data_IF_639816908986
#
_entry.id   IF_639816908986
#
_cell.length_a   1.000
_cell.length_b   1.000
_cell.length_c   1.000
_cell.angle_alpha   90.00
_cell.angle_beta   90.00
_cell.angle_gamma   90.00
#
_symmetry.space_group_name_H-M   'P 1'
#
loop_
_entity.id
_entity.type
_entity.pdbx_description
1 polymer ?
#
# COMPACT_ATOMS: atom_id res chain seq x y z
N UNK A 1 -11.04 -6.72 -24.47
CA UNK A 1 -10.59 -7.04 -25.11
C UNK A 1 -10.05 -8.67 -24.87
N UNK A 2 -8.72 -8.65 -26.16
CA UNK A 2 -8.50 -10.31 -26.04
C UNK A 2 -7.10 -10.64 -25.82
N UNK A 3 -6.96 -9.61 -24.50
CA UNK A 3 -5.36 -9.95 -23.99
C UNK A 3 -4.19 -10.11 -24.64
N UNK A 4 -3.42 -10.54 -24.03
CA UNK A 4 -3.10 -10.26 -22.91
C UNK A 4 -2.60 -9.11 -22.04
N UNK A 5 -2.93 -8.68 -20.74
CA UNK A 5 -3.48 -7.66 -20.38
C UNK A 5 -2.23 -7.22 -18.87
N UNK A 6 -1.79 -5.53 -18.58
CA UNK A 6 -0.72 -5.76 -17.70
C UNK A 6 -1.53 -6.09 -16.44
N UNK A 7 -0.75 -6.82 -15.62
CA UNK A 7 -1.39 -7.52 -14.74
C UNK A 7 -1.08 -6.47 -13.40
N UNK A 8 -2.01 -6.50 -12.44
CA UNK A 8 -1.89 -5.69 -11.22
C UNK A 8 -2.47 -6.17 -9.45
N UNK A 9 -1.33 -6.81 -8.88
CA UNK A 9 -2.09 -6.83 -7.39
C UNK A 9 -2.63 -5.89 -6.55
N UNK A 10 -3.79 -5.97 -5.97
CA UNK A 10 -4.50 -5.36 -5.44
C UNK A 10 -4.58 -6.01 -3.57
N UNK A 11 -4.14 -4.74 -2.83
CA UNK A 11 -4.04 -5.21 -1.39
C UNK A 11 -4.68 -4.28 -0.44
N UNK A 12 -5.58 -4.56 0.27
CA UNK A 12 -6.32 -3.70 1.00
C UNK A 12 -5.59 -4.08 2.45
N UNK A 13 -5.96 -2.90 3.50
CA UNK A 13 -5.35 -3.14 4.86
C UNK A 13 -6.39 -3.85 5.74
N UNK A 14 -5.48 -3.84 7.31
CA UNK A 14 -5.85 -4.53 8.27
C UNK A 14 -7.70 -4.42 8.44
N UNK A 15 -8.50 -5.68 8.13
CA UNK A 15 -9.85 -5.77 7.99
C UNK A 15 -10.14 -7.25 8.23
N UNK A 16 -8.95 -7.65 7.33
CA UNK A 16 -9.61 -9.41 6.76
C UNK A 16 -10.56 -9.03 5.70
N UNK A 17 -10.55 -10.61 4.55
CA UNK A 17 -11.82 -10.32 4.05
C UNK A 17 -11.19 -10.14 2.90
N UNK A 18 -11.66 -10.31 1.76
CA UNK A 18 -11.69 -10.03 0.25
C UNK A 18 -11.91 -8.66 -0.47
N UNK A 19 -12.00 -7.38 -0.44
CA UNK A 19 -12.64 -6.42 -0.79
C UNK A 19 -11.85 -6.27 -2.17
N UNK A 20 -13.08 -6.96 -3.30
CA UNK A 20 -13.09 -6.63 -4.71
C UNK A 20 -13.14 -5.60 -5.07
N UNK A 21 -14.13 -4.88 -4.90
CA UNK A 21 -14.40 -3.94 -5.87
C UNK A 21 -13.31 -2.84 -6.22
N UNK A 22 -12.28 -2.67 -5.99
CA UNK A 22 -10.97 -1.61 -6.54
C UNK A 22 -10.19 -2.51 -7.31
N UNK A 23 -10.31 -4.18 -7.44
CA UNK A 23 -10.07 -4.72 -8.15
C UNK A 23 -10.68 -4.49 -9.97
N UNK A 24 -11.91 -4.98 -9.14
CA UNK A 24 -12.83 -4.86 -10.66
C UNK A 24 -12.99 -3.48 -11.24
N UNK A 25 -13.13 -2.12 -10.71
CA UNK A 25 -13.10 -1.28 -11.14
C UNK A 25 -12.03 -1.03 -12.13
N UNK A 26 -10.76 -1.20 -11.63
CA UNK A 26 -9.44 -0.96 -12.52
C UNK A 26 -9.20 -1.91 -13.01
N UNK A 27 -10.14 -3.35 -13.44
CA UNK A 27 -10.27 -3.97 -14.46
C UNK A 27 -11.03 -3.34 -15.75
N UNK A 28 -12.06 -2.75 -15.24
CA UNK A 28 -12.87 -2.04 -16.53
C UNK A 28 -11.74 -1.22 -17.19
N UNK A 29 -10.23 -0.81 -16.93
CA UNK A 29 -9.42 0.13 -17.14
C UNK A 29 -8.07 -0.61 -18.17
N UNK A 30 -8.91 -1.68 -18.52
CA UNK A 30 -7.35 -2.55 -19.17
C UNK A 30 -6.63 -3.20 -18.46
N UNK A 31 -6.84 -3.19 -17.04
CA UNK A 31 -5.88 -4.25 -16.39
C UNK A 31 -6.05 -5.61 -16.05
N UNK A 32 -5.24 -6.58 -15.80
CA UNK A 32 -5.58 -7.84 -14.91
C UNK A 32 -5.30 -7.54 -13.95
N UNK A 33 -6.13 -7.73 -12.82
CA UNK A 33 -6.29 -7.39 -11.07
C UNK A 33 -6.72 -8.16 -10.29
N UNK A 34 -5.82 -8.86 -9.69
CA UNK A 34 -5.91 -9.75 -8.42
C UNK A 34 -6.24 -9.12 -7.43
N UNK A 35 -7.29 -9.31 -6.82
CA UNK A 35 -7.88 -8.61 -5.35
C UNK A 35 -7.07 -10.10 -4.37
N UNK A 36 -6.39 -9.38 -3.79
CA UNK A 36 -5.53 -10.76 -2.60
C UNK A 36 -5.85 -10.64 -1.47
N UNK A 37 -6.61 -11.30 -0.25
CA UNK A 37 -6.67 -11.68 0.72
C UNK A 37 -5.43 -12.02 1.46
N UNK A 38 -5.34 -12.09 2.75
CA UNK A 38 -3.71 -12.47 3.25
C UNK A 38 -3.84 -12.62 4.95
N UNK A 39 -5.31 -12.55 5.28
CA UNK A 39 -5.74 -12.91 6.80
C UNK A 39 -7.52 -12.80 6.94
N UNK A 40 -7.49 -13.67 7.61
CA UNK A 40 -9.47 -13.48 7.86
C UNK A 40 -10.17 -13.94 6.80
N UNK A 41 -9.84 -14.78 5.66
CA UNK A 41 -10.71 -15.20 4.72
C UNK A 41 -10.91 -16.67 4.27
N UNK A 42 -11.67 -17.20 4.25
CA UNK A 42 -11.53 -18.93 4.12
C UNK A 42 -10.93 -19.96 4.82
N UNK A 43 -9.87 -20.08 4.18
CA UNK A 43 -9.01 -20.85 4.72
C UNK A 43 -7.48 -20.43 5.61
N UNK A 44 -7.36 -19.17 5.46
CA UNK A 44 -6.21 -18.11 5.66
C UNK A 44 -6.09 -17.82 7.09
N UNK A 45 -5.08 -17.56 7.65
CA UNK A 45 -4.99 -17.49 8.73
C UNK A 45 -5.86 -16.21 9.52
N UNK A 46 -6.85 -16.99 10.56
CA UNK A 46 -7.67 -15.62 11.11
C UNK A 46 -7.29 -14.51 11.74
N UNK A 47 -5.74 -14.54 12.15
CA UNK A 47 -5.31 -13.05 12.81
C UNK A 47 -4.39 -12.81 11.62
N UNK A 48 -3.06 -11.69 11.93
CA UNK A 48 -2.24 -10.90 11.19
C UNK A 48 -1.16 -10.97 12.33
N UNK A 49 -1.02 -11.83 13.17
CA UNK A 49 -0.02 -11.69 13.77
C UNK A 49 1.68 -12.28 13.60
N UNK A 50 1.78 -12.84 12.18
CA UNK A 50 2.78 -13.15 11.49
C UNK A 50 2.42 -13.16 9.79
N UNK A 51 3.18 -12.54 9.28
CA UNK A 51 3.08 -12.48 7.82
C UNK A 51 3.84 -12.97 7.29
N UNK A 52 4.25 -14.04 6.41
CA UNK A 52 5.24 -14.29 5.71
C UNK A 52 5.04 -13.87 4.44
N UNK A 53 6.19 -13.50 3.25
CA UNK A 53 6.58 -13.12 2.25
C UNK A 53 5.87 -13.39 0.88
N UNK A 54 6.90 -15.21 1.36
CA UNK A 54 6.86 -16.28 0.36
C UNK A 54 5.04 -16.35 -0.17
N UNK A 55 4.34 -16.55 0.86
CA UNK A 55 2.66 -16.50 0.70
C UNK A 55 2.43 -15.28 -0.74
N UNK A 56 3.25 -14.11 -0.91
CA UNK A 56 2.65 -13.16 -1.47
C UNK A 56 4.05 -13.04 -2.79
N UNK A 57 4.57 -13.85 -2.62
CA UNK A 57 5.87 -14.63 -3.78
C UNK A 57 5.41 -15.27 -4.89
N UNK A 58 3.81 -16.26 -4.38
CA UNK A 58 3.34 -17.51 -4.81
C UNK A 58 2.73 -16.56 -5.28
N UNK A 59 1.85 -15.42 -5.25
CA UNK A 59 0.96 -14.73 -5.86
C UNK A 59 0.98 -14.14 -6.91
N UNK A 60 2.50 -13.26 -7.08
CA UNK A 60 3.46 -12.87 -7.96
C UNK A 60 3.44 -13.92 -9.02
N UNK A 61 4.35 -14.81 -8.82
CA UNK A 61 4.08 -16.13 -9.35
C UNK A 61 3.08 -16.57 -10.29
N UNK A 62 1.86 -16.62 -9.45
CA UNK A 62 0.73 -16.82 -10.24
C UNK A 62 0.09 -15.93 -11.40
N UNK A 63 0.35 -14.48 -10.80
CA UNK A 63 -0.25 -14.01 -11.71
C UNK A 63 0.69 -13.98 -13.29
N UNK A 64 2.18 -13.87 -12.90
CA UNK A 64 3.19 -14.10 -14.05
C UNK A 64 3.00 -15.20 -15.04
N UNK A 65 2.41 -16.07 -14.62
CA UNK A 65 2.46 -17.48 -15.40
C UNK A 65 0.88 -17.18 -15.89
N UNK A 66 -0.33 -16.90 -15.32
CA UNK A 66 -1.19 -16.63 -16.04
C UNK A 66 -1.24 -15.95 -17.54
N UNK A 67 -1.86 -16.77 -18.48
CA UNK A 67 -1.48 -16.49 -19.95
C UNK A 67 -2.48 -15.36 -20.92
N UNK A 68 -3.24 -14.85 -19.71
CA UNK A 68 -3.99 -13.59 -20.61
C UNK A 68 -3.08 -12.27 -19.32
N UNK A 69 -1.86 -12.19 -18.77
CA UNK A 69 -1.16 -11.40 -17.73
C UNK A 69 0.12 -11.29 -18.56
N UNK A 70 0.31 -9.87 -19.28
CA UNK A 70 1.47 -9.44 -20.42
C UNK A 70 3.00 -10.21 -19.86
N UNK A 71 3.35 -9.60 -18.60
CA UNK A 71 4.42 -9.79 -18.03
C UNK A 71 5.27 -8.68 -18.54
N UNK A 72 6.77 -8.29 -18.03
CA UNK A 72 7.29 -9.46 -17.31
C UNK A 72 7.24 -9.33 -16.22
N UNK A 73 6.36 -8.58 -15.45
CA UNK A 73 6.65 -8.33 -14.13
C UNK A 73 5.09 -7.88 -14.05
N UNK A 74 4.75 -6.94 -12.95
CA UNK A 74 3.56 -6.83 -11.96
C UNK A 74 3.48 -5.45 -11.60
N UNK A 75 2.25 -4.83 -11.74
CA UNK A 75 1.87 -3.85 -10.72
C UNK A 75 1.51 -4.46 -9.56
N UNK A 76 1.80 -3.12 -8.50
CA UNK A 76 1.57 -3.34 -7.06
C UNK A 76 0.56 -2.17 -6.65
N UNK A 77 -0.55 -2.48 -6.27
CA UNK A 77 -1.65 -1.69 -5.55
C UNK A 77 -2.12 -1.70 -4.21
N UNK A 78 -1.63 -0.87 -3.22
CA UNK A 78 -2.24 -0.98 -1.90
C UNK A 78 -2.64 0.12 -0.70
N UNK A 79 -3.54 -0.39 0.21
CA UNK A 79 -3.82 0.90 0.62
C UNK A 79 -3.71 0.59 2.21
N UNK A 80 -2.90 1.75 3.23
CA UNK A 80 -2.90 1.21 4.58
C UNK A 80 -2.01 -0.06 4.56
N UNK A 81 -2.34 -0.91 5.41
CA UNK A 81 -1.45 -2.11 5.68
C UNK A 81 -1.02 -3.22 4.26
N UNK A 82 -1.87 -3.01 2.99
CA UNK A 82 -2.03 -3.22 1.86
C UNK A 82 -0.31 -2.47 1.43
N UNK A 83 -0.78 -1.02 1.37
CA UNK A 83 0.35 -0.12 1.52
C UNK A 83 1.61 -0.61 1.70
N UNK A 84 1.84 -0.91 2.93
CA UNK A 84 3.28 -1.54 3.53
C UNK A 84 3.58 -2.47 3.25
N UNK A 85 2.81 -3.65 2.94
CA UNK A 85 2.86 -4.91 2.48
C UNK A 85 3.86 -5.14 1.03
N UNK A 86 3.23 -3.63 0.05
CA UNK A 86 3.63 -3.43 -1.47
C UNK A 86 4.80 -3.31 -1.18
N UNK A 87 5.13 -1.90 -0.61
CA UNK A 87 6.39 -1.48 -0.53
C UNK A 87 7.55 -2.83 0.02
N UNK A 88 6.92 -3.79 1.22
CA UNK A 88 7.64 -4.68 1.40
C UNK A 88 7.74 -5.74 0.38
N UNK A 89 6.87 -6.36 -0.44
CA UNK A 89 7.06 -6.83 -1.61
C UNK A 89 7.67 -6.44 -2.49
N UNK A 90 7.72 -5.26 -3.02
CA UNK A 90 8.96 -4.30 -4.14
C UNK A 90 9.95 -4.56 -2.98
N UNK A 91 10.47 -4.57 -1.92
CA UNK A 91 11.83 -4.73 -1.24
C UNK A 91 12.37 -6.18 -1.55
N UNK A 92 12.21 -6.89 -1.43
CA UNK A 92 12.10 -8.08 -0.80
C UNK A 92 12.05 -9.44 -2.17
N UNK A 93 11.19 -9.16 -3.17
CA UNK A 93 10.44 -10.21 -3.88
C UNK A 93 11.08 -9.24 -5.40
N UNK A 94 10.96 -10.29 -6.86
CA UNK A 94 10.88 -10.15 -8.21
C UNK A 94 9.87 -10.06 -8.73
N UNK A 95 10.20 -9.68 -9.96
CA UNK A 95 8.98 -9.27 -10.73
C UNK A 95 8.04 -8.42 -10.63
N UNK A 96 8.52 -7.21 -9.95
CA UNK A 96 8.03 -6.05 -9.43
C UNK A 96 7.86 -5.02 -10.66
N UNK A 97 6.84 -4.49 -11.00
CA UNK A 97 7.52 -3.48 -12.38
C UNK A 97 7.37 -2.08 -11.68
N UNK A 98 6.10 -1.67 -11.05
CA UNK A 98 5.81 -0.53 -10.35
C UNK A 98 5.03 -0.74 -9.15
N UNK A 99 5.03 0.22 -8.32
CA UNK A 99 4.60 0.21 -7.10
C UNK A 99 3.83 1.34 -6.29
N UNK A 100 2.45 1.48 -6.79
CA UNK A 100 1.13 2.68 -5.65
C UNK A 100 0.90 2.20 -4.38
N UNK A 101 1.07 3.32 -3.81
CA UNK A 101 0.94 3.08 -2.59
C UNK A 101 0.11 4.45 -1.42
N UNK A 102 -1.23 4.07 -1.57
CA UNK A 102 -2.23 4.85 -0.72
C UNK A 102 -2.04 4.79 0.65
N UNK A 103 -1.78 5.85 1.39
CA UNK A 103 -1.68 6.36 2.81
C UNK A 103 -1.01 5.07 3.35
N UNK A 104 0.04 4.33 3.27
CA UNK A 104 1.16 3.35 3.51
C UNK A 104 2.10 3.80 4.48
N UNK A 105 2.78 2.78 4.97
CA UNK A 105 3.82 3.00 5.86
C UNK A 105 5.23 2.71 5.58
N UNK A 106 6.04 3.26 5.92
CA UNK A 106 7.64 2.48 5.26
C UNK A 106 8.14 1.58 6.43
N UNK A 107 7.17 1.78 7.81
CA UNK A 107 7.44 0.68 8.90
C UNK A 107 6.81 -0.10 8.90
N UNK A 108 7.01 -1.40 9.27
CA UNK A 108 5.94 -2.77 9.59
C UNK A 108 5.36 -2.47 10.45
N UNK A 109 4.32 -2.36 10.27
CA UNK A 109 3.46 -2.14 11.74
C UNK A 109 2.28 -3.50 12.06
N UNK A 110 2.00 -4.35 13.28
CA UNK A 110 1.17 -4.70 13.91
C UNK A 110 1.21 -6.31 13.51
N UNK A 111 2.22 -6.39 12.84
CA UNK A 111 2.66 -7.60 12.60
C UNK A 111 4.06 -8.07 12.60
N UNK A 112 4.38 -9.50 13.00
CA UNK A 112 5.80 -9.98 12.36
C UNK A 112 5.73 -9.75 10.98
N UNK A 113 6.97 -9.73 10.20
CA UNK A 113 7.38 -10.29 8.55
C UNK A 113 8.12 -10.93 8.41
N UNK A 114 8.07 -12.00 8.00
CA UNK A 114 9.14 -12.83 7.69
C UNK A 114 9.56 -12.91 6.26
N UNK A 115 10.66 -13.09 5.79
CA UNK A 115 11.21 -13.67 4.45
C UNK A 115 12.60 -14.20 4.62
N UNK A 116 11.92 -15.81 4.14
CA UNK A 116 13.59 -16.89 4.67
C UNK A 116 14.19 -16.32 5.87
N UNK A 117 15.49 -16.07 6.36
CA UNK A 117 16.00 -15.46 7.42
C UNK A 117 16.22 -14.16 8.09
N UNK A 118 15.34 -13.34 7.22
CA UNK A 118 14.79 -11.95 7.61
C UNK A 118 13.66 -12.02 8.12
N UNK A 119 13.61 -11.10 9.60
CA UNK A 119 12.67 -10.81 10.08
C UNK A 119 12.43 -8.85 10.53
N UNK A 120 11.19 -8.71 10.47
CA UNK A 120 11.02 -7.67 11.02
C UNK A 120 9.84 -7.05 11.66
N UNK A 121 10.43 -6.47 13.03
CA UNK A 121 9.40 -6.70 14.09
C UNK A 121 8.45 -5.91 13.91
N UNK A 122 7.48 -5.73 14.33
CA UNK A 122 6.66 -4.58 14.17
C UNK A 122 7.01 -3.38 14.73
N UNK A 123 6.74 -2.25 14.02
CA UNK A 123 6.80 -1.11 14.93
C UNK A 123 5.90 -0.83 16.68
N UNK A 124 6.74 -0.38 17.32
CA UNK A 124 6.22 -0.29 18.63
C UNK A 124 5.28 1.21 18.92
N UNK A 125 4.12 0.63 20.11
CA UNK A 125 2.94 1.63 19.43
C UNK A 125 2.86 2.15 21.24
N UNK A 126 2.54 3.49 21.91
CA UNK A 126 2.00 3.68 22.50
C UNK A 126 0.97 4.82 23.33
N UNK A 127 0.30 3.81 23.96
CA UNK A 127 -1.31 3.59 23.53
C UNK A 127 -1.81 5.40 24.77
N UNK A 128 -0.62 5.85 25.26
CA UNK A 128 -0.93 7.24 26.30
C UNK A 128 -0.71 8.22 25.17
N UNK A 129 -0.47 8.32 23.78
CA UNK A 129 -0.76 9.36 22.64
C UNK A 129 -1.86 9.05 22.15
N UNK A 130 -2.63 8.28 22.15
CA UNK A 130 -3.83 8.38 21.54
C UNK A 130 -5.20 9.12 23.03
N UNK A 131 -5.64 10.29 21.81
CA UNK A 131 -6.61 10.63 22.65
C UNK A 131 -8.18 10.24 22.07
N UNK A 132 -9.07 10.67 22.92
CA UNK A 132 -10.31 9.68 23.60
C UNK A 132 -11.00 10.91 23.56
N UNK A 133 -12.31 11.52 22.05
CA UNK A 133 -13.14 12.40 22.66
C UNK A 133 -14.02 12.17 23.82
N UNK A 134 -15.18 13.15 24.10
CA UNK A 134 -16.06 12.80 25.19
C UNK A 134 -17.11 11.57 24.28
N UNK A 135 -17.61 11.52 22.96
CA UNK A 135 -18.25 10.79 22.24
C UNK A 135 -17.63 9.08 22.54
N UNK A 136 -16.46 9.09 23.13
CA UNK A 136 -15.77 8.31 22.93
C UNK A 136 -14.72 7.55 21.72
N UNK A 137 -14.95 8.39 20.56
CA UNK A 137 -14.03 8.26 19.69
C UNK A 137 -13.22 8.67 19.73
N UNK A 138 -12.18 7.93 19.30
CA UNK A 138 -10.14 7.70 19.53
C UNK A 138 -9.77 8.10 17.98
N UNK A 139 -8.85 9.18 18.51
CA UNK A 139 -7.65 9.41 17.43
C UNK A 139 -6.60 8.80 17.86
N UNK A 140 -5.56 8.52 16.82
CA UNK A 140 -5.21 7.35 16.92
C UNK A 140 -3.76 7.67 15.99
N UNK A 141 -3.42 9.10 15.56
CA UNK A 141 -2.36 9.41 14.49
C UNK A 141 -1.32 9.69 15.22
N UNK A 142 -0.96 9.92 16.36
CA UNK A 142 0.33 9.51 17.09
C UNK A 142 0.54 8.52 18.15
N UNK A 143 -0.43 7.18 18.01
CA UNK A 143 -0.13 5.99 18.91
C UNK A 143 1.13 4.99 18.72
N UNK A 144 1.80 5.49 16.74
CA UNK A 144 2.78 4.84 16.56
C UNK A 144 4.28 5.22 16.89
N UNK A 145 5.00 4.93 17.44
CA UNK A 145 6.50 5.24 17.78
C UNK A 145 6.99 5.40 16.67
N UNK A 146 8.47 6.51 16.42
CA UNK A 146 9.13 6.59 15.45
C UNK A 146 9.97 5.94 15.12
N UNK A 147 9.40 5.04 13.79
CA UNK A 147 10.84 4.28 13.13
C UNK A 147 12.02 4.62 12.96
N UNK A 148 12.84 6.12 13.17
CA UNK A 148 13.64 6.37 12.65
C UNK A 148 14.53 6.67 14.11
N UNK A 149 14.26 6.26 15.19
CA UNK A 149 14.87 5.99 16.64
C UNK A 149 14.85 4.84 17.43
N UNK A 150 15.70 4.68 18.20
CA UNK A 150 15.96 3.89 19.27
C UNK A 150 16.11 2.07 17.97
N UNK A 151 15.53 1.38 19.00
CA UNK A 151 15.31 -0.51 18.58
C UNK A 151 14.08 0.29 17.57
N UNK A 152 13.42 1.17 17.12
CA UNK A 152 12.11 1.10 16.60
C UNK A 152 12.54 1.06 14.85
N UNK A 153 14.11 1.41 14.85
CA UNK A 153 14.67 1.51 13.64
C UNK A 153 15.05 -0.05 12.55
N UNK A 154 14.48 -1.11 13.62
CA UNK A 154 14.54 -2.06 12.94
C UNK A 154 13.15 -2.78 12.49
N UNK A 155 12.19 -1.96 12.41
CA UNK A 155 10.79 -2.05 11.61
C UNK A 155 10.87 -1.04 10.20
N UNK A 156 11.93 -0.70 10.09
CA UNK A 156 11.49 0.48 8.87
C UNK A 156 11.96 -0.56 7.80
N UNK A 157 11.33 -0.66 6.70
CA UNK A 157 11.52 -1.64 5.43
C UNK A 157 12.54 -1.20 4.67
N UNK A 158 13.10 -1.97 3.89
CA UNK A 158 14.69 -1.45 3.43
C UNK A 158 14.14 -1.14 1.97
N UNK A 159 13.51 -0.23 1.57
CA UNK A 159 12.82 0.21 0.44
C UNK A 159 13.84 0.33 -0.41
N UNK A 160 15.17 0.87 -0.04
CA UNK A 160 16.29 0.77 -1.34
C UNK A 160 16.29 -0.54 -2.02
N UNK A 161 16.48 -1.41 -1.39
CA UNK A 161 16.20 -1.90 -2.47
C UNK A 161 15.33 -2.61 -3.82
N UNK A 162 14.36 -2.12 -3.31
CA UNK A 162 13.53 -1.84 -4.48
C UNK A 162 13.58 -1.50 -5.64
N UNK A 163 13.80 -2.51 -6.86
CA UNK A 163 14.11 -2.40 -8.35
C UNK A 163 12.96 -1.06 -8.97
N UNK A 164 11.95 -0.94 -8.33
CA UNK A 164 10.57 -0.74 -9.32
C UNK A 164 10.72 1.15 -8.72
N UNK A 165 10.02 2.14 -9.64
CA UNK A 165 9.13 3.11 -8.92
C UNK A 165 8.38 2.88 -8.01
N UNK A 166 8.16 3.81 -7.42
CA UNK A 166 7.19 4.07 -6.58
C UNK A 166 6.27 5.48 -6.92
N UNK A 167 4.78 5.29 -6.82
CA UNK A 167 4.07 5.83 -6.37
C UNK A 167 3.22 6.62 -4.99
N UNK A 168 3.45 7.57 -4.08
CA UNK A 168 3.22 7.95 -3.12
C UNK A 168 1.49 8.86 -2.80
N UNK A 169 0.43 7.96 -2.62
CA UNK A 169 -0.48 8.83 -2.66
C UNK A 169 -1.16 9.05 -1.25
N UNK A 170 -0.97 10.36 -0.66
CA UNK A 170 -1.17 10.54 0.72
C UNK A 170 -2.39 12.11 0.67
N UNK A 171 -3.32 11.51 1.80
CA UNK A 171 -4.29 12.48 2.76
C UNK A 171 -3.42 12.69 3.74
N UNK A 172 -3.41 14.09 3.83
CA UNK A 172 -2.67 14.83 4.38
C UNK A 172 -3.86 15.02 5.72
N UNK A 173 -4.74 14.75 6.05
CA UNK A 173 -5.57 14.56 7.20
C UNK A 173 -5.87 12.95 7.42
N UNK A 174 -4.89 12.29 7.17
CA UNK A 174 -5.04 10.83 7.76
C UNK A 174 -5.04 10.76 9.17
N UNK A 175 -5.36 10.34 9.66
CA UNK A 175 -5.68 10.18 11.38
C UNK A 175 -5.81 8.87 11.86
N UNK A 176 -5.33 7.93 10.88
CA UNK A 176 -4.86 6.62 11.32
C UNK A 176 -3.25 6.31 11.71
N UNK A 177 -2.68 7.09 10.87
CA UNK A 177 -1.17 7.43 11.03
C UNK A 177 -0.48 8.28 9.96
N UNK A 178 0.25 8.68 10.34
CA UNK A 178 0.90 9.73 9.65
C UNK A 178 1.84 9.51 8.31
N UNK A 179 0.55 9.34 7.26
CA UNK A 179 0.88 8.81 6.19
C UNK A 179 2.06 9.66 5.12
N UNK A 180 1.89 11.18 5.23
CA UNK A 180 2.76 12.29 4.39
C UNK A 180 4.43 12.07 5.31
N UNK A 181 4.60 11.48 6.54
CA UNK A 181 5.63 11.59 7.08
C UNK A 181 6.35 10.11 6.69
N UNK A 182 5.71 8.86 6.92
CA UNK A 182 6.05 7.73 6.11
C UNK A 182 6.37 8.18 4.76
N UNK A 183 5.81 8.61 3.52
CA UNK A 183 5.92 9.08 2.27
C UNK A 183 7.23 9.70 2.19
N UNK A 184 7.57 10.55 2.75
CA UNK A 184 8.58 11.48 3.06
C UNK A 184 10.29 10.93 3.18
N UNK A 185 9.66 10.68 4.65
CA UNK A 185 10.90 9.22 4.89
C UNK A 185 11.48 8.32 4.00
N UNK A 186 10.20 7.53 2.83
CA UNK A 186 10.25 6.61 2.08
C UNK A 186 11.22 7.49 0.68
N UNK A 187 10.93 8.40 0.39
CA UNK A 187 11.47 9.29 -0.11
C UNK A 187 12.74 9.69 0.17
N UNK A 188 13.43 9.90 1.24
CA UNK A 188 14.96 10.55 2.00
C UNK A 188 15.44 9.06 1.61
N UNK A 189 15.02 7.90 2.27
CA UNK A 189 15.81 6.43 2.18
C UNK A 189 16.37 6.29 1.08
N UNK A 190 15.25 6.19 -0.05
CA UNK A 190 15.64 6.03 -1.99
C UNK A 190 16.34 6.91 -2.27
N UNK A 191 16.75 8.32 -1.87
CA UNK A 191 17.52 9.08 -2.53
C UNK A 191 18.89 8.73 -1.75
N UNK A 192 19.13 8.27 -0.81
CA UNK A 192 20.11 8.43 0.07
C UNK A 192 20.95 7.37 -0.60
N UNK A 193 20.00 6.33 -1.28
CA UNK A 193 21.09 5.11 -1.31
C UNK A 193 20.80 5.50 -3.33
N UNK A 194 20.87 6.64 -3.86
CA UNK A 194 21.13 6.84 -5.52
C UNK A 194 19.85 6.56 -6.33
N UNK A 195 18.61 6.35 -5.73
CA UNK A 195 17.30 5.90 -6.44
C UNK A 195 16.71 6.81 -6.36
N UNK A 196 16.17 6.96 -7.60
CA UNK A 196 15.08 8.28 -8.37
C UNK A 196 14.24 8.68 -6.86
N UNK A 197 14.25 9.73 -7.09
CA UNK A 197 12.93 10.49 -5.92
C UNK A 197 11.45 9.88 -6.42
N UNK A 198 10.54 9.13 -5.82
CA UNK A 198 9.27 8.62 -5.90
C UNK A 198 8.21 10.02 -6.63
N UNK A 199 7.36 10.06 -6.89
CA UNK A 199 6.56 10.56 -7.21
C UNK A 199 5.31 10.69 -5.77
N UNK A 200 5.06 11.89 -5.07
CA UNK A 200 4.45 11.80 -3.89
C UNK A 200 3.20 12.88 -4.42
N UNK A 201 1.95 12.51 -4.28
CA UNK A 201 1.07 13.55 -3.86
C UNK A 201 0.50 13.16 -2.91
N UNK A 202 0.27 14.60 -2.53
CA UNK A 202 -0.43 15.13 -1.27
C UNK A 202 -1.92 15.94 -1.30
N UNK A 203 -2.88 15.14 -0.49
CA UNK A 203 -4.60 15.79 -0.67
C UNK A 203 -4.73 16.49 0.47
N UNK A 204 -4.45 17.83 0.60
CA UNK A 204 -5.41 18.33 1.75
C UNK A 204 -6.58 18.02 2.08
N UNK A 205 -7.30 17.62 2.99
CA UNK A 205 -8.37 17.53 3.93
C UNK A 205 -9.17 16.00 3.34
N UNK A 206 -8.17 15.41 2.78
CA UNK A 206 -8.22 13.55 2.55
C UNK A 206 -7.61 13.00 3.56
N UNK A 207 -8.78 12.36 4.46
CA UNK A 207 -7.95 10.91 5.36
C UNK A 207 -7.65 9.95 4.65
N UNK A 208 -7.66 8.67 5.52
CA UNK A 208 -7.53 7.31 5.40
C UNK A 208 -7.63 6.47 4.35
N UNK A 209 -9.08 6.65 4.53
CA UNK A 209 -9.92 5.73 3.06
C UNK A 209 -9.83 6.78 1.80
N UNK A 210 -8.82 6.71 1.38
CA UNK A 210 -9.11 7.40 -0.18
C UNK A 210 -9.12 6.32 -1.20
N UNK A 211 -10.37 5.91 -1.55
CA UNK A 211 -10.84 4.71 -2.32
C UNK A 211 -11.64 5.47 -3.59
N UNK A 212 -11.66 4.34 -4.67
CA UNK A 212 -12.33 4.79 -5.94
C UNK A 212 -13.22 5.95 -5.97
N UNK A 213 -13.34 6.15 -6.99
CA UNK A 213 -13.83 7.76 -7.50
C UNK A 213 -15.75 7.68 -7.07
N UNK A 214 -15.60 8.38 -6.23
CA UNK A 214 -17.52 8.33 -5.48
C UNK A 214 -17.62 7.60 -4.46
N UNK A 215 -16.86 6.79 -3.48
CA UNK A 215 -17.08 5.91 -2.32
C UNK A 215 -17.89 7.29 -1.75
N UNK A 216 -18.52 7.08 -0.38
CA UNK A 216 -18.94 7.92 0.53
C UNK A 216 -17.83 8.18 1.49
N UNK A 217 -17.45 9.25 2.04
CA UNK A 217 -16.44 9.18 3.12
C UNK A 217 -16.54 8.42 4.29
N UNK A 218 -15.80 7.77 4.82
CA UNK A 218 -16.41 7.61 6.27
C UNK A 218 -15.34 7.68 7.42
N UNK A 219 -16.37 8.98 8.05
CA UNK A 219 -14.95 10.10 9.01
C UNK A 219 -14.57 9.22 10.43
N UNK A 220 -15.43 8.26 10.93
CA UNK A 220 -15.04 7.26 11.71
C UNK A 220 -15.73 5.87 11.49
N UNK A 221 -15.27 5.17 12.12
CA UNK A 221 -15.85 3.74 12.33
C UNK A 221 -15.31 2.91 13.03
N UNK A 222 -15.17 1.44 13.54
CA UNK A 222 -14.17 0.64 14.59
C UNK A 222 -13.59 0.12 14.15
N UNK A 223 -12.40 0.24 14.46
CA UNK A 223 -11.26 -0.03 14.35
C UNK A 223 -10.89 -1.50 14.69
N UNK A 224 -10.03 -2.81 14.30
CA UNK A 224 -10.58 -3.99 14.87
C UNK A 224 -9.43 -4.30 15.57
N UNK A 225 -8.31 -3.52 15.34
CA UNK A 225 -6.54 -3.83 15.99
C UNK A 225 -7.11 -2.91 17.39
N UNK A 226 -7.67 -1.79 17.45
CA UNK A 226 -7.70 -0.64 18.58
C UNK A 226 -8.90 -1.22 19.71
N UNK A 227 -9.82 -2.06 19.30
CA UNK A 227 -10.93 -2.01 19.78
C UNK A 227 -11.93 -0.96 20.25
N UNK A 228 -11.60 0.33 19.44
CA UNK A 228 -12.56 1.21 19.64
C UNK A 228 -12.79 1.39 18.21
N UNK A 229 -13.89 2.33 17.75
CA UNK A 229 -14.01 3.50 17.23
C UNK A 229 -12.63 4.56 16.55
N UNK A 230 -12.81 5.13 15.63
CA UNK A 230 -11.55 5.83 15.48
C UNK A 230 -11.76 6.89 14.33
N UNK A 231 -11.19 7.67 14.47
CA UNK A 231 -11.72 9.26 13.45
C UNK A 231 -10.30 8.56 12.47
N UNK A 232 -11.06 8.96 10.81
CA UNK A 232 -9.99 8.67 9.91
C UNK A 232 -9.46 9.58 9.22
N UNK A 233 -10.10 10.90 9.70
CA UNK A 233 -10.38 12.13 8.95
C UNK A 233 -10.70 12.40 7.55
N UNK A 234 -10.81 13.51 7.17
CA UNK A 234 -11.11 14.07 5.79
C UNK A 234 -12.39 15.03 6.36
N UNK A 235 -12.28 16.14 4.88
CA UNK A 235 -13.46 16.42 4.69
C UNK A 235 -14.02 16.03 3.03
N UNK A 236 -15.28 16.30 3.60
CA UNK A 236 -16.12 14.93 2.67
C UNK A 236 -16.01 15.83 1.11
N UNK A 237 -16.31 16.81 0.82
CA UNK A 237 -15.78 17.80 -0.50
C UNK A 237 -14.26 17.20 -0.95
N UNK A 238 -13.25 18.12 -0.09
CA UNK A 238 -11.58 17.87 -0.46
C UNK A 238 -11.67 16.18 -0.68
N UNK A 239 -12.24 15.37 0.40
CA UNK A 239 -11.64 13.66 0.32
C UNK A 239 -12.38 13.30 -1.02
N UNK A 240 -13.34 13.56 -1.63
CA UNK A 240 -14.36 13.50 -2.78
C UNK A 240 -13.60 13.59 -4.07
N UNK A 241 -12.62 14.81 -3.98
CA UNK A 241 -12.35 15.54 -5.17
C UNK A 241 -10.45 14.49 -4.79
N UNK A 242 -10.26 14.36 -3.58
CA UNK A 242 -8.71 13.37 -3.79
C UNK A 242 -8.86 11.86 -4.57
N UNK A 243 -9.85 11.74 -4.24
CA UNK A 243 -10.52 10.51 -4.24
C UNK A 243 -10.48 10.05 -6.08
N UNK A 244 -11.33 10.89 -6.97
CA UNK A 244 -11.15 11.48 -8.19
C UNK A 244 -9.92 11.32 -8.93
N UNK A 245 -9.22 11.98 -8.35
CA UNK A 245 -7.43 12.76 -9.22
C UNK A 245 -7.03 11.25 -8.32
N UNK A 246 -6.80 11.12 -7.42
CA UNK A 246 -6.04 9.65 -7.18
C UNK A 246 -6.51 8.46 -8.05
N UNK A 247 -7.37 8.54 -8.21
CA UNK A 247 -7.47 7.59 -9.30
C UNK A 247 -7.36 7.57 -10.97
N UNK A 248 -7.26 8.76 -11.27
CA UNK A 248 -6.09 8.92 -12.52
C UNK A 248 -5.23 8.90 -12.04
N UNK A 249 -4.72 9.20 -11.29
CA UNK A 249 -2.79 9.15 -10.82
C UNK A 249 -2.55 8.01 -11.40
N UNK A 250 -2.95 6.94 -10.45
CA UNK A 250 -2.52 5.12 -10.33
C UNK A 250 -3.07 5.07 -11.80
N UNK A 251 -4.32 5.18 -12.42
CA UNK A 251 -3.74 4.49 -13.74
C UNK A 251 -2.90 5.20 -14.31
N UNK A 252 -2.47 6.30 -14.97
CA UNK A 252 -2.03 7.06 -15.53
C UNK A 252 -0.10 6.20 -15.37
N UNK A 253 -0.20 6.18 -13.64
CA UNK A 253 1.14 5.41 -13.26
C UNK A 253 1.40 4.12 -13.97
N UNK A 254 -0.08 3.31 -13.67
CA UNK A 254 0.30 1.86 -14.19
C UNK A 254 0.85 1.94 -15.40
N UNK A 255 -0.23 2.71 -16.53
CA UNK A 255 -0.34 2.77 -18.06
C UNK A 255 0.95 2.82 -18.38
N UNK A 256 1.77 3.89 -17.74
CA UNK A 256 3.33 4.28 -18.35
C UNK A 256 3.94 3.03 -18.25
N UNK A 257 3.98 2.41 -16.99
CA UNK A 257 5.20 1.23 -16.10
C UNK A 257 4.64 0.35 -16.69
N UNK A 258 3.39 -0.21 -16.96
CA UNK A 258 3.11 -1.94 -17.49
C UNK A 258 2.67 -1.67 -18.77
N UNK A 259 2.28 -0.64 -19.54
CA UNK A 259 2.03 -0.37 -21.06
C UNK A 259 3.22 -0.30 -21.79
N UNK A 260 4.34 0.25 -21.76
CA UNK A 260 5.12 0.30 -22.13
C UNK A 260 6.03 -0.95 -22.35
N UNK A 261 6.45 -1.07 -23.91
CA UNK A 261 7.11 -1.63 -24.85
C UNK A 261 8.53 -1.38 -23.58
N UNK A 262 9.41 -2.91 -23.47
CA UNK A 262 10.42 -2.84 -22.91
C UNK A 262 11.42 -2.12 -24.11
N UNK A 263 12.02 -1.13 -23.69
CA UNK A 263 13.26 -0.09 -24.91
C UNK A 263 13.87 -1.52 -25.53
N UNK A 264 14.03 -1.92 -26.41
CA UNK A 264 14.58 -2.91 -27.20
C UNK A 264 15.99 -2.29 -27.46
N UNK A 265 16.90 -3.15 -26.65
CA UNK A 265 18.23 -3.25 -27.38
C UNK A 265 18.54 -2.60 -28.80
N UNK A 266 18.30 -1.86 -29.20
CA UNK A 266 19.20 -1.23 -30.11
C UNK A 266 19.93 -2.27 -31.01
N UNK A 267 20.03 -3.40 -31.26
CA UNK A 267 21.23 -4.58 -31.82
C UNK A 267 21.26 -3.42 -33.07
N UNK A 268 22.46 -3.00 -32.92
CA UNK A 268 22.75 -2.27 -34.62
C UNK A 268 24.10 -3.21 -35.15
N UNK A 269 23.57 -3.69 -35.89
CA UNK A 269 23.97 -4.53 -37.23
C UNK A 269 25.01 -3.27 -37.00
#
# INVERSE_FOLDING_TARGET
GNGPFPGIIDLYGAGGGLPEYRACLLANNGFAVLALAFYGYEDLPKDMKELHLEYFEEAINYMLQHSQVKGPGIGLLGISKGGELCISMASFLKGITATAVINGSVANVGSVLRYKDVTIPPLGTNVKRIKVNESGVADIVDALNNPLEGPERQSFIPLEKAECPFLFIVGQDDHNWKSEFFAIEGSKRLQAHGKEKPEIICYPGAGHYIEPPFFPMCAASMHLLVGKPVVWGGEPKAHCEAQVDAWQRIQAFFCKHLMSEPSGTSSKL
#
